data_IF_627607808211
#
_entry.id   IF_627607808211
#
_cell.length_a   1.000
_cell.length_b   1.000
_cell.length_c   1.000
_cell.angle_alpha   90.00
_cell.angle_beta   90.00
_cell.angle_gamma   90.00
#
_symmetry.space_group_name_H-M   'P 1'
#
loop_
_entity.id
_entity.type
_entity.pdbx_description
1 polymer ?
#
# COMPACT_ATOMS: atom_id res chain seq x y z
N UNK A 1 5.75 -12.32 18.67
CA UNK A 1 6.41 -11.97 17.20
C UNK A 1 6.05 -10.63 16.82
N UNK A 2 6.89 -10.00 16.06
CA UNK A 2 6.61 -9.10 15.57
C UNK A 2 5.89 -8.35 14.94
N UNK A 3 4.55 -8.00 15.38
CA UNK A 3 3.51 -7.66 14.34
C UNK A 3 3.91 -6.20 13.38
N UNK A 4 3.44 -5.72 12.10
CA UNK A 4 3.13 -4.48 11.75
C UNK A 4 1.84 -3.94 11.35
N UNK A 5 1.09 -2.89 11.88
CA UNK A 5 -0.46 -2.56 11.46
C UNK A 5 -0.11 -1.79 10.76
N UNK A 6 -0.47 -1.44 9.49
CA UNK A 6 -0.50 -0.21 9.02
C UNK A 6 -2.48 0.29 9.46
N UNK A 7 -2.26 1.02 9.38
CA UNK A 7 -3.63 1.99 9.17
C UNK A 7 -3.59 3.11 8.04
N UNK A 8 -4.94 2.98 7.97
CA UNK A 8 -5.38 4.89 7.50
C UNK A 8 -5.16 6.15 8.30
N UNK A 9 -5.03 7.43 7.72
CA UNK A 9 -4.94 8.46 9.23
C UNK A 9 -6.74 8.50 9.72
N UNK A 10 -7.82 8.22 8.77
CA UNK A 10 -8.89 8.60 8.75
C UNK A 10 -10.06 7.49 8.22
N UNK A 11 -9.86 6.09 8.38
CA UNK A 11 -11.09 5.70 7.99
C UNK A 11 -10.84 4.27 8.91
N UNK A 12 -11.41 3.29 8.94
CA UNK A 12 -11.57 2.02 10.06
C UNK A 12 -10.85 0.55 8.39
N UNK A 13 -10.06 -0.13 9.09
CA UNK A 13 -9.77 -1.10 8.82
C UNK A 13 -10.48 -2.27 8.26
N UNK A 14 -10.78 -1.97 6.77
CA UNK A 14 -11.88 -3.08 6.00
C UNK A 14 -11.26 -3.97 4.85
N UNK A 15 -11.50 -4.76 4.52
CA UNK A 15 -10.66 -5.65 3.66
C UNK A 15 -10.31 -5.02 2.63
N UNK A 16 -11.03 -3.92 2.06
CA UNK A 16 -11.39 -2.97 0.83
C UNK A 16 -11.55 -1.77 1.00
N UNK A 17 -11.17 -0.28 0.93
CA UNK A 17 -10.85 0.70 0.74
C UNK A 17 -11.91 1.33 -0.25
N UNK A 18 -12.58 2.22 -0.37
CA UNK A 18 -13.26 3.28 -1.31
C UNK A 18 -11.91 4.37 -1.43
N UNK A 19 -11.68 4.37 -2.91
CA UNK A 19 -10.74 5.97 -2.57
C UNK A 19 -11.35 6.33 -3.80
N UNK A 20 -11.27 7.85 -4.17
CA UNK A 20 -11.84 8.71 -5.59
C UNK A 20 -9.98 8.82 -6.19
N UNK A 21 -10.04 8.67 -7.10
CA UNK A 21 -9.25 8.84 -7.70
C UNK A 21 -8.46 10.35 -7.87
N UNK A 22 -9.27 11.15 -7.71
CA UNK A 22 -8.83 12.12 -7.19
C UNK A 22 -8.01 12.57 -6.12
N UNK A 23 -8.41 12.07 -5.09
CA UNK A 23 -7.82 12.05 -3.44
C UNK A 23 -6.42 11.32 -3.25
N UNK A 24 -5.38 11.81 -2.37
CA UNK A 24 -4.07 11.14 -2.05
C UNK A 24 -4.80 10.36 -0.99
N UNK A 25 -3.77 9.01 -1.22
CA UNK A 25 -3.65 7.78 -0.07
C UNK A 25 -2.29 8.50 0.85
N UNK A 26 -2.76 8.55 1.88
CA UNK A 26 -1.80 8.34 3.57
C UNK A 26 -1.89 7.76 3.85
N UNK A 27 -0.99 7.00 3.84
CA UNK A 27 -0.74 5.71 5.36
C UNK A 27 0.11 5.82 6.54
N UNK A 28 -0.10 5.32 7.31
CA UNK A 28 1.20 5.49 8.30
C UNK A 28 1.46 3.74 8.95
N UNK A 29 2.02 3.56 9.07
CA UNK A 29 2.79 1.69 9.81
C UNK A 29 3.32 1.61 11.40
N UNK A 30 2.64 1.07 11.78
CA UNK A 30 3.21 0.88 13.27
C UNK A 30 3.81 -0.52 13.71
N UNK A 31 5.05 -0.59 14.21
CA UNK A 31 5.41 -1.59 14.57
C UNK A 31 4.66 -1.68 15.92
N UNK A 32 3.87 -3.03 16.30
CA UNK A 32 3.36 -3.14 17.62
C UNK A 32 4.20 -4.23 17.92
N UNK A 33 4.54 -3.99 19.69
CA UNK A 33 5.67 -4.69 20.77
C UNK A 33 6.98 -4.60 20.41
N UNK A 34 7.64 -5.18 20.82
CA UNK A 34 8.89 -4.35 20.82
C UNK A 34 9.48 -4.23 19.98
N UNK A 35 10.14 -3.68 19.01
CA UNK A 35 10.68 -3.36 17.64
C UNK A 35 12.35 -2.87 18.11
N UNK A 36 12.97 -3.96 18.22
CA UNK A 36 14.48 -3.39 18.72
C UNK A 36 15.02 -3.71 17.16
N UNK A 37 15.43 -2.80 16.87
CA UNK A 37 16.11 -2.41 16.25
C UNK A 37 15.48 -2.60 14.38
N UNK A 38 14.78 -1.69 14.19
CA UNK A 38 14.83 -1.91 12.28
C UNK A 38 15.29 -1.54 11.53
N UNK A 39 15.82 -2.52 10.69
CA UNK A 39 16.90 -2.19 10.05
C UNK A 39 16.64 -1.15 8.76
N UNK A 40 15.43 -1.91 7.96
CA UNK A 40 14.67 -1.33 6.98
C UNK A 40 12.81 -1.06 6.67
N UNK A 41 12.18 -0.33 6.55
CA UNK A 41 11.16 -0.06 6.00
C UNK A 41 11.28 0.41 4.67
N UNK A 42 9.95 -0.88 4.13
CA UNK A 42 9.51 -0.60 2.39
C UNK A 42 8.83 -0.88 2.14
N UNK A 43 8.00 0.19 1.40
CA UNK A 43 7.07 0.01 0.68
C UNK A 43 6.44 -0.33 -0.65
N UNK A 44 5.81 -1.50 -1.22
CA UNK A 44 5.75 -1.69 -1.99
C UNK A 44 3.94 -1.78 -2.76
N UNK A 45 4.30 -1.26 -3.82
CA UNK A 45 2.66 -0.79 -4.06
C UNK A 45 2.13 -2.05 -5.67
N UNK A 46 1.36 -2.50 -5.48
CA UNK A 46 0.87 -3.36 -6.47
C UNK A 46 -0.87 -3.24 -7.02
N UNK A 47 -0.48 -3.57 -7.96
CA UNK A 47 -2.17 -3.26 -9.32
C UNK A 47 -2.85 -4.47 -9.12
N UNK A 48 -4.07 -4.60 -8.88
CA UNK A 48 -4.67 -6.42 -9.02
C UNK A 48 -5.38 -6.61 -10.36
N UNK A 49 -5.51 -7.80 -10.40
CA UNK A 49 -6.41 -8.48 -11.93
C UNK A 49 -7.52 -9.45 -11.13
N UNK A 50 -8.65 -9.20 -11.38
CA UNK A 50 -9.13 -10.30 -11.28
C UNK A 50 -9.65 -11.53 -12.03
N UNK A 51 -9.20 -12.55 -11.66
CA UNK A 51 -9.41 -13.48 -12.83
C UNK A 51 -10.91 -14.11 -12.78
N UNK A 52 -11.47 -13.87 -13.92
CA UNK A 52 -13.00 -14.06 -14.01
C UNK A 52 -13.05 -15.60 -13.92
N UNK A 53 -12.19 -16.55 -13.75
CA UNK A 53 -12.38 -17.85 -13.47
C UNK A 53 -12.31 -18.43 -12.67
N UNK A 54 -11.67 -17.57 -11.17
CA UNK A 54 -10.91 -18.43 -9.73
C UNK A 54 -11.45 -17.92 -8.70
N UNK A 55 -12.31 -16.29 -8.99
CA UNK A 55 -12.58 -15.44 -8.02
C UNK A 55 -11.57 -14.66 -7.13
N UNK A 56 -10.06 -15.19 -7.50
CA UNK A 56 -8.87 -14.61 -6.79
C UNK A 56 -8.20 -13.60 -7.60
N UNK A 57 -8.07 -12.55 -6.52
CA UNK A 57 -7.22 -11.08 -7.19
C UNK A 57 -5.92 -11.38 -7.02
N UNK A 58 -5.17 -11.34 -8.32
CA UNK A 58 -3.67 -11.53 -8.85
C UNK A 58 -3.36 -10.25 -8.33
N UNK A 59 -2.34 -10.22 -7.53
CA UNK A 59 -1.46 -8.96 -7.25
C UNK A 59 0.00 -8.97 -8.17
N UNK A 60 -0.48 -7.42 -8.97
CA UNK A 60 1.34 -7.84 -9.32
C UNK A 60 1.66 -6.34 -9.04
N UNK A 61 3.08 -7.08 -9.02
CA UNK A 61 3.92 -5.03 -8.55
C UNK A 61 3.90 -4.83 -9.33
N UNK A 62 3.67 -3.10 -9.01
CA UNK A 62 4.02 -1.80 -9.50
C UNK A 62 5.10 -1.75 -9.59
N UNK A 63 5.91 -2.33 -10.71
CA UNK A 63 7.41 -1.99 -10.87
C UNK A 63 8.13 -0.76 -11.30
N UNK A 64 7.16 0.53 -11.37
CA UNK A 64 7.50 1.67 -11.43
C UNK A 64 7.76 2.86 -10.46
N UNK A 65 7.30 2.05 -9.10
CA UNK A 65 8.29 2.71 -7.55
C UNK A 65 8.98 3.15 -7.53
N UNK A 66 10.17 2.66 -8.15
CA UNK A 66 11.44 2.85 -8.32
C UNK A 66 12.15 3.98 -9.21
N UNK A 67 11.56 3.82 -10.36
CA UNK A 67 11.39 4.97 -11.41
C UNK A 67 10.70 6.20 -10.95
N UNK A 68 9.31 6.25 -10.44
CA UNK A 68 8.67 7.41 -9.99
C UNK A 68 9.09 7.68 -8.65
N UNK A 69 9.60 7.32 -7.95
CA UNK A 69 10.20 7.64 -6.53
C UNK A 69 9.58 9.59 -6.62
N UNK A 70 9.42 10.00 -5.73
CA UNK A 70 9.18 11.47 -5.36
C UNK A 70 8.32 12.00 -6.65
N UNK A 71 7.87 11.13 -7.67
CA UNK A 71 6.24 11.78 -8.45
C UNK A 71 4.89 11.21 -8.03
N UNK A 72 5.31 10.21 -7.44
CA UNK A 72 3.76 8.97 -6.62
C UNK A 72 3.74 8.63 -5.33
N UNK A 73 5.13 8.87 -5.13
CA UNK A 73 4.81 8.09 -3.96
C UNK A 73 6.22 9.02 -3.24
N UNK A 74 6.02 9.24 -1.79
CA UNK A 74 6.50 9.94 -0.66
C UNK A 74 6.45 8.96 0.35
N UNK A 75 8.40 8.82 0.69
CA UNK A 75 7.81 7.94 2.06
C UNK A 75 8.24 6.32 2.09
N UNK A 76 8.44 6.23 0.77
CA UNK A 76 8.41 4.78 0.60
C UNK A 76 9.42 3.85 1.97
N UNK A 77 10.31 4.64 1.86
CA UNK A 77 11.14 3.79 3.27
C UNK A 77 11.13 4.36 4.70
N UNK A 78 9.79 4.66 4.88
CA UNK A 78 9.58 5.01 6.33
C UNK A 78 8.79 4.82 6.95
N UNK A 79 7.87 4.86 8.08
CA UNK A 79 6.73 4.34 8.58
C UNK A 79 5.55 5.16 7.95
N UNK A 80 5.44 6.23 7.47
CA UNK A 80 4.77 7.11 6.60
C UNK A 80 4.69 7.10 5.32
N UNK A 81 3.76 6.79 4.40
CA UNK A 81 3.51 6.41 3.35
C UNK A 81 2.69 7.51 2.53
N UNK A 82 2.77 8.06 1.60
CA UNK A 82 1.19 8.90 0.69
C UNK A 82 2.01 8.42 -1.06
N UNK A 83 0.88 8.10 -1.41
CA UNK A 83 0.30 8.16 -2.67
C UNK A 83 -0.24 9.01 -3.23
N UNK A 84 0.29 9.69 -4.30
CA UNK A 84 -0.02 10.99 -4.91
C UNK A 84 -1.48 10.64 -5.79
N UNK A 85 -2.94 11.15 -6.09
CA UNK A 85 -3.52 11.35 -7.11
C UNK A 85 -3.51 11.26 -8.14
N UNK A 86 -1.92 11.38 -8.54
CA UNK A 86 -1.81 11.34 -9.92
C UNK A 86 -1.37 9.90 -10.07
N UNK A 87 -1.28 8.98 -9.15
CA UNK A 87 -0.84 7.87 -9.81
C UNK A 87 -2.11 7.02 -10.69
N UNK A 88 -3.62 7.21 -9.40
CA UNK A 88 -4.64 6.60 -9.74
C UNK A 88 -5.37 7.74 -11.64
N UNK A 89 -4.99 8.85 -11.46
CA UNK A 89 -5.14 9.71 -12.38
C UNK A 89 -4.92 8.99 -14.00
N UNK A 90 -3.19 8.46 -14.04
CA UNK A 90 -2.32 8.20 -14.72
C UNK A 90 -2.59 6.55 -15.29
N UNK A 91 -3.32 6.12 -14.15
CA UNK A 91 -3.83 4.67 -14.70
C UNK A 91 -4.96 4.06 -13.94
N UNK A 92 -6.16 5.09 -15.10
CA UNK A 92 -7.07 4.80 -14.61
C UNK A 92 -8.28 3.31 -15.07
N UNK A 93 -7.47 2.81 -15.51
CA UNK A 93 -7.72 1.16 -16.15
C UNK A 93 -7.29 -0.11 -14.71
N UNK A 94 -6.46 0.82 -14.14
CA UNK A 94 -6.08 0.13 -12.56
C UNK A 94 -7.40 0.36 -11.45
N UNK A 95 -7.99 -0.65 -11.04
CA UNK A 95 -9.34 -0.17 -10.12
C UNK A 95 -9.03 -0.93 -8.71
N UNK A 96 -8.02 -2.11 -8.69
CA UNK A 96 -7.49 -2.88 -7.43
C UNK A 96 -6.02 -1.96 -7.10
N UNK A 97 -6.00 -1.83 -6.15
CA UNK A 97 -4.85 -1.51 -5.76
C UNK A 97 -4.22 -2.25 -4.08
N UNK A 98 -2.95 -2.56 -3.65
CA UNK A 98 -2.56 -3.04 -2.50
C UNK A 98 -0.86 -2.42 -2.31
N UNK A 99 -0.97 -1.89 -1.15
CA UNK A 99 0.01 -1.03 -0.40
C UNK A 99 0.50 -2.04 0.78
N UNK A 100 1.43 -2.60 0.50
CA UNK A 100 2.06 -3.48 1.23
C UNK A 100 3.19 -2.87 2.01
N UNK A 101 3.42 -3.15 3.39
CA UNK A 101 4.76 -2.49 4.32
C UNK A 101 5.68 -3.52 4.61
N UNK A 102 6.93 -3.91 4.40
CA UNK A 102 7.59 -4.54 5.16
C UNK A 102 8.82 -4.03 5.63
N UNK A 103 8.49 -4.49 7.32
CA UNK A 103 9.39 -4.28 8.27
C UNK A 103 10.48 -5.22 7.92
N UNK A 104 11.73 -5.11 8.30
CA UNK A 104 12.98 -5.87 8.54
C UNK A 104 13.22 -5.72 9.67
N UNK A 105 13.78 -6.74 10.26
CA UNK A 105 14.36 -6.54 11.36
C UNK A 105 16.10 -7.34 11.24
N UNK A 106 16.63 -7.72 12.42
CA UNK A 106 17.97 -8.34 12.54
C UNK A 106 17.80 -9.73 11.92
N UNK A 107 16.38 -10.44 12.53
CA UNK A 107 16.33 -11.99 12.66
C UNK A 107 15.03 -12.30 11.70
N UNK A 108 14.23 -11.05 11.81
CA UNK A 108 12.60 -11.42 10.94
C UNK A 108 12.26 -10.31 10.12
N UNK A 109 11.33 -10.72 9.28
CA UNK A 109 10.41 -9.68 8.34
C UNK A 109 9.16 -9.59 8.87
N UNK A 110 8.66 -8.42 9.09
CA UNK A 110 6.77 -8.36 9.30
C UNK A 110 6.56 -7.63 7.87
N UNK A 111 5.56 -8.15 7.94
CA UNK A 111 4.70 -7.75 6.83
C UNK A 111 3.21 -7.40 6.96
N UNK A 112 2.77 -6.47 6.34
CA UNK A 112 1.17 -6.18 6.32
C UNK A 112 0.71 -4.96 4.99
N UNK A 113 -0.36 -5.24 5.08
CA UNK A 113 -1.16 -4.45 3.63
C UNK A 113 -2.42 -3.95 3.92
N UNK A 114 -2.46 -2.50 3.26
CA UNK A 114 -4.10 -2.48 2.95
C UNK A 114 -4.81 -2.51 1.15
N UNK A 115 -5.60 -2.72 1.16
CA UNK A 115 -6.29 -3.06 -0.59
C UNK A 115 -7.49 -1.48 -0.29
N UNK A 116 -6.89 -1.11 -1.90
CA UNK A 116 -7.99 -0.02 -2.10
C UNK A 116 -8.55 -0.80 -3.67
N UNK A 117 -10.19 -0.01 -4.19
CA UNK A 117 -10.87 -0.35 -4.59
C UNK A 117 -11.12 1.68 -5.37
N UNK A 118 -10.53 1.96 -6.90
CA UNK A 118 -10.69 3.31 -7.11
C UNK A 118 -11.54 3.70 -8.08
N UNK A 119 -12.64 4.18 -7.57
CA UNK A 119 -13.82 3.90 -7.61
C UNK A 119 -14.16 5.23 -7.90
N UNK A 120 -14.59 5.60 -9.35
CA UNK A 120 -15.04 6.70 -10.09
C UNK A 120 -16.51 7.14 -9.68
N UNK A 121 -17.29 8.07 -8.77
CA UNK A 121 -18.78 8.51 -8.27
C UNK A 121 -19.21 8.38 -10.18
N UNK A 122 -19.93 7.99 -10.15
CA UNK A 122 -20.43 7.49 -11.57
C UNK A 122 -20.88 8.59 -12.30
#
# INVERSE_FOLDING_TARGET
EFSCIISTLCVPNLEFQFVNPTTQVALFSVCNENCTTIQNITWNVYHGEINSSSNFTKWILFNQTNFYQNIWFFGTNTSNFTATNQLFLLNPQLHLWRFEVTYTFISETSVSSLNFIINQPP
#
